data_IF_565451415932
#
_entry.id   IF_565451415932
#
_cell.length_a   1.000
_cell.length_b   1.000
_cell.length_c   1.000
_cell.angle_alpha   90.00
_cell.angle_beta   90.00
_cell.angle_gamma   90.00
#
_symmetry.space_group_name_H-M   'P 1'
#
loop_
_entity.id
_entity.type
_entity.pdbx_description
1 polymer ?
#
# COMPACT_ATOMS: atom_id res chain seq x y z
N UNK A 1 8.94 -9.88 -8.50
CA UNK A 1 8.35 -9.48 -7.29
C UNK A 1 9.16 -8.05 -6.69
N UNK A 2 8.12 -7.20 -6.23
CA UNK A 2 8.41 -5.66 -5.83
C UNK A 2 8.53 -5.97 -3.95
N UNK A 3 9.29 -5.75 -3.67
CA UNK A 3 9.68 -5.30 -2.37
C UNK A 3 8.98 -3.87 -1.82
N UNK A 4 9.06 -4.11 -0.88
CA UNK A 4 7.72 -2.37 -0.55
C UNK A 4 9.42 -1.69 -0.10
N UNK A 5 9.20 -0.35 -0.46
CA UNK A 5 10.54 0.64 -0.09
C UNK A 5 10.46 0.71 1.42
N UNK A 6 11.86 1.16 1.81
CA UNK A 6 12.09 1.50 2.86
C UNK A 6 11.30 2.65 3.68
N UNK A 7 10.94 3.82 3.31
CA UNK A 7 9.71 4.68 3.87
C UNK A 7 8.77 4.18 4.06
N UNK A 8 7.90 2.90 2.57
CA UNK A 8 6.64 2.02 3.33
C UNK A 8 7.03 1.48 4.22
N UNK A 9 8.07 0.88 4.58
CA UNK A 9 8.00 -0.32 5.75
C UNK A 9 8.35 0.62 7.09
N UNK A 10 8.76 1.76 7.06
CA UNK A 10 8.60 2.35 8.44
C UNK A 10 7.16 3.11 8.65
N UNK A 11 6.52 2.75 7.58
CA UNK A 11 5.13 3.46 8.02
C UNK A 11 3.87 2.23 8.20
N UNK A 12 4.46 1.26 8.05
CA UNK A 12 3.81 -0.14 8.08
C UNK A 12 3.98 -0.05 9.74
N UNK A 13 5.28 0.03 9.96
CA UNK A 13 5.93 -0.30 11.51
C UNK A 13 4.78 0.11 12.32
N UNK A 14 4.90 1.44 12.00
CA UNK A 14 4.19 3.10 12.38
C UNK A 14 2.70 2.50 12.59
N UNK A 15 2.25 2.13 11.97
CA UNK A 15 0.58 2.10 11.85
C UNK A 15 -0.01 0.35 12.01
N UNK A 16 0.64 -0.47 12.07
CA UNK A 16 0.31 -1.87 12.41
C UNK A 16 0.95 -2.29 13.88
N UNK A 17 0.52 -3.21 13.91
CA UNK A 17 1.67 -3.71 15.62
C UNK A 17 2.67 -4.57 14.76
N UNK A 18 3.59 -5.24 15.63
CA UNK A 18 4.61 -5.77 14.91
C UNK A 18 4.35 -7.06 14.57
N UNK A 19 3.30 -7.64 15.02
CA UNK A 19 2.59 -8.94 14.38
C UNK A 19 2.38 -8.68 12.56
N UNK A 20 1.01 -7.66 12.79
CA UNK A 20 0.56 -7.58 11.62
C UNK A 20 1.50 -6.68 10.61
N UNK A 21 2.34 -6.36 10.72
CA UNK A 21 3.32 -5.08 9.85
C UNK A 21 4.13 -6.04 9.23
N UNK A 22 4.84 -7.47 9.99
CA UNK A 22 5.66 -8.50 9.47
C UNK A 22 4.61 -9.06 8.45
N UNK A 23 3.51 -9.31 8.29
CA UNK A 23 1.99 -10.15 7.85
C UNK A 23 2.16 -9.02 6.38
N UNK A 24 2.20 -7.54 6.85
CA UNK A 24 1.46 -7.01 5.36
C UNK A 24 2.90 -6.85 4.50
N UNK A 25 4.03 -6.54 5.10
CA UNK A 25 5.06 -6.40 4.10
C UNK A 25 5.16 -7.73 4.02
N UNK A 26 5.10 -9.17 4.29
CA UNK A 26 5.04 -10.23 3.64
C UNK A 26 4.35 -10.29 2.36
N UNK A 27 2.88 -10.15 2.43
CA UNK A 27 1.39 -10.03 1.49
C UNK A 27 1.96 -8.96 0.43
N UNK A 28 2.42 -7.66 0.68
CA UNK A 28 2.97 -6.98 -0.32
C UNK A 28 4.51 -6.94 -1.48
N UNK A 29 5.29 -7.86 -0.73
CA UNK A 29 6.53 -8.79 -1.32
C UNK A 29 6.11 -9.83 -1.68
N UNK A 30 4.91 -10.64 -1.47
CA UNK A 30 4.56 -11.87 -2.46
C UNK A 30 3.32 -11.62 -3.49
N UNK A 31 3.05 -10.23 -3.59
CA UNK A 31 2.37 -9.70 -4.77
C UNK A 31 3.13 -9.69 -6.04
N UNK A 32 2.22 -10.64 -6.99
CA UNK A 32 2.79 -10.91 -8.59
C UNK A 32 2.86 -9.47 -9.19
N UNK A 33 3.42 -9.09 -10.20
CA UNK A 33 3.79 -8.12 -10.83
C UNK A 33 2.38 -8.00 -11.53
N UNK A 34 1.84 -8.81 -12.40
CA UNK A 34 0.38 -9.09 -13.09
C UNK A 34 -0.43 -7.75 -12.34
N UNK A 35 -0.72 -7.60 -10.93
CA UNK A 35 -1.35 -7.23 -10.18
C UNK A 35 -1.64 -5.81 -10.03
N UNK A 36 -0.60 -5.44 -9.98
CA UNK A 36 -0.54 -3.86 -10.20
C UNK A 36 -1.05 -3.55 -11.81
N UNK A 37 -1.27 -4.18 -12.50
CA UNK A 37 -2.57 -3.10 -13.70
C UNK A 37 -1.29 -2.38 -14.42
N UNK A 38 0.12 -2.67 -14.89
CA UNK A 38 0.79 -1.60 -15.19
C UNK A 38 0.97 -0.19 -14.79
N UNK A 39 0.23 -0.19 -13.40
CA UNK A 39 0.77 0.92 -12.06
C UNK A 39 2.03 1.07 -11.57
N UNK A 40 2.52 1.97 -10.95
CA UNK A 40 3.66 2.03 -10.20
C UNK A 40 3.19 1.34 -9.03
N UNK A 41 4.03 0.38 -8.34
CA UNK A 41 3.90 -0.74 -8.03
C UNK A 41 4.22 0.05 -6.32
N UNK A 42 4.96 1.09 -6.30
CA UNK A 42 5.33 1.75 -4.89
C UNK A 42 3.46 2.55 -4.31
N UNK A 43 3.52 3.25 -5.53
CA UNK A 43 2.10 3.82 -5.40
C UNK A 43 0.94 2.63 -4.80
N UNK A 44 0.60 2.15 -5.85
CA UNK A 44 -0.23 0.43 -5.21
C UNK A 44 0.01 0.14 -3.82
N UNK A 45 1.26 -0.41 -3.66
CA UNK A 45 1.11 -0.87 -1.96
C UNK A 45 0.77 0.49 -0.99
N UNK A 46 1.59 1.28 -1.41
CA UNK A 46 1.21 2.46 -0.49
C UNK A 46 -0.41 3.04 -0.38
N UNK A 47 -1.37 2.98 -1.10
CA UNK A 47 -2.76 2.45 -1.24
C UNK A 47 -3.25 1.95 -0.65
N UNK A 48 -2.79 0.49 -0.61
CA UNK A 48 -2.96 -0.61 0.24
C UNK A 48 -3.15 -0.07 2.13
N UNK A 49 -2.08 -0.08 1.98
CA UNK A 49 -1.33 0.43 3.80
C UNK A 49 -2.20 1.86 4.36
N UNK A 50 -1.96 2.69 3.06
CA UNK A 50 -2.49 4.58 3.83
C UNK A 50 -4.33 4.18 3.86
N UNK A 51 -4.96 3.41 2.90
CA UNK A 51 -6.05 2.94 3.25
C UNK A 51 -6.56 2.27 4.08
N UNK A 52 -5.71 0.63 4.53
CA UNK A 52 -6.14 0.19 5.87
C UNK A 52 -5.74 0.61 7.02
N UNK A 53 -5.25 1.65 7.53
CA UNK A 53 -4.77 2.36 8.74
C UNK A 53 -4.34 1.89 9.71
N UNK A 54 -3.94 1.02 10.03
CA UNK A 54 -2.98 -0.36 11.06
C UNK A 54 -4.13 -1.50 10.94
N UNK A 55 -5.35 -1.59 10.65
CA UNK A 55 -6.34 -2.83 10.31
C UNK A 55 -5.76 -3.81 9.49
N UNK A 56 -5.39 -4.70 9.81
CA UNK A 56 -5.04 -6.40 9.01
C UNK A 56 -6.03 -6.46 8.47
N UNK A 57 -6.96 -6.34 8.61
CA UNK A 57 -8.77 -6.97 7.93
C UNK A 57 -8.98 -6.48 7.05
N UNK A 58 -8.77 -4.93 7.03
CA UNK A 58 -9.02 -4.05 6.03
C UNK A 58 -8.06 -4.38 5.49
N UNK A 59 -6.77 -4.00 5.63
CA UNK A 59 -5.90 -4.49 4.54
C UNK A 59 -5.66 -5.65 3.54
N UNK A 60 -6.22 -7.03 3.97
CA UNK A 60 -6.68 -7.69 3.45
C UNK A 60 -7.44 -7.54 2.31
N UNK A 61 -8.67 -7.08 2.66
CA UNK A 61 -9.92 -7.17 1.78
C UNK A 61 -9.18 -6.11 0.86
N UNK A 62 -8.87 -4.94 0.71
CA UNK A 62 -8.28 -4.43 -0.25
C UNK A 62 -7.33 -4.94 -0.87
N UNK A 63 -6.55 -5.88 -0.43
CA UNK A 63 -5.41 -6.44 -1.48
C UNK A 63 -6.47 -7.35 -2.62
N UNK A 64 -7.71 -8.15 -2.13
CA UNK A 64 -8.74 -8.71 -2.57
C UNK A 64 -9.53 -7.31 -3.60
N UNK A 65 -9.82 -6.21 -3.31
CA UNK A 65 -9.79 -5.37 -4.06
C UNK A 65 -9.19 -5.14 -5.13
N UNK A 66 -8.10 -4.91 -4.87
CA UNK A 66 -6.99 -4.09 -5.83
C UNK A 66 -6.73 -5.58 -7.15
N UNK A 67 -7.32 -6.36 -7.28
CA UNK A 67 -6.80 -7.76 -7.89
C UNK A 67 -8.00 -7.50 -9.15
N UNK A 68 -9.03 -7.29 -8.33
CA UNK A 68 -10.79 -6.72 -9.39
C UNK A 68 -10.45 -5.24 -9.76
N UNK A 69 -10.30 -4.74 -9.14
CA UNK A 69 -10.00 -2.75 -10.31
C UNK A 69 -8.67 -2.35 -8.54
N UNK A 70 -7.76 -2.25 -9.56
CA UNK A 70 -6.86 -1.30 -8.57
C UNK A 70 -6.94 0.44 -9.14
N UNK A 71 -7.81 0.71 -10.02
CA UNK A 71 -8.35 2.09 -10.19
C UNK A 71 -9.17 2.42 -8.68
N UNK A 72 -10.28 1.56 -8.44
CA UNK A 72 -10.70 2.27 -7.29
C UNK A 72 -10.08 1.99 -5.87
N UNK A 73 -9.14 1.04 -5.94
CA UNK A 73 -8.20 1.47 -4.74
C UNK A 73 -7.35 2.55 -4.52
N UNK A 74 -6.95 2.93 -6.02
CA UNK A 74 -6.20 3.90 -5.88
C UNK A 74 -7.11 5.44 -5.89
N UNK A 75 -8.38 5.84 -5.76
CA UNK A 75 -9.05 6.57 -5.77
C UNK A 75 -9.44 6.80 -4.10
N UNK A 76 -9.94 5.53 -4.13
CA UNK A 76 -10.05 5.14 -2.32
C UNK A 76 -9.23 5.50 -0.95
N UNK A 77 -7.79 5.02 -1.25
CA UNK A 77 -6.21 5.88 -1.28
C UNK A 77 -6.00 7.11 -1.03
N UNK A 78 -6.83 7.80 -1.69
CA UNK A 78 -6.38 9.36 -1.78
C UNK A 78 -5.39 9.56 -2.96
N UNK A 79 -4.36 8.21 -3.60
CA UNK A 79 -3.31 8.04 -4.81
C UNK A 79 -4.08 7.68 -6.42
N UNK A 80 -5.23 8.47 -6.23
CA UNK A 80 -5.89 8.03 -8.31
C UNK A 80 -5.54 9.47 -9.04
N UNK A 81 -5.05 10.39 -8.66
CA UNK A 81 -5.16 11.45 -9.21
C UNK A 81 -3.28 11.74 -9.52
N UNK A 82 -3.02 12.69 -10.41
CA UNK A 82 -1.42 12.98 -10.96
C UNK A 82 -0.52 13.56 -9.35
N UNK A 83 -1.31 13.67 -8.84
CA UNK A 83 -1.28 14.72 -7.91
C UNK A 83 -0.51 13.53 -6.60
N UNK A 84 -0.42 12.28 -6.78
CA UNK A 84 0.07 11.18 -6.29
C UNK A 84 1.85 10.68 -5.82
N UNK A 85 2.49 12.07 -6.22
CA UNK A 85 3.58 11.61 -6.28
C UNK A 85 4.14 12.56 -4.36
N UNK A 86 3.28 13.68 -4.74
CA UNK A 86 3.37 14.71 -3.89
C UNK A 86 2.92 14.55 -2.58
N UNK A 87 1.51 13.41 -2.44
CA UNK A 87 1.09 13.13 -1.32
C UNK A 87 1.61 11.93 -0.50
N UNK A 88 2.35 10.99 -1.42
CA UNK A 88 3.46 9.97 -0.79
C UNK A 88 4.61 10.57 -0.03
N UNK A 89 5.15 11.63 -0.76
CA UNK A 89 5.96 12.52 0.41
C UNK A 89 5.39 13.01 1.30
N UNK A 90 4.41 13.46 1.32
CA UNK A 90 3.98 13.66 2.79
C UNK A 90 3.65 12.74 3.73
N UNK A 91 2.68 11.45 3.18
CA UNK A 91 2.15 10.73 4.00
C UNK A 91 3.59 9.46 4.34
N UNK A 92 4.32 9.40 3.91
CA UNK A 92 5.93 8.49 4.03
C UNK A 92 6.99 9.43 4.25
N UNK A 93 7.10 10.95 4.36
CA UNK A 93 7.69 11.58 5.35
C UNK A 93 8.42 10.75 6.41
N UNK A 94 9.97 11.07 7.08
CA UNK A 94 10.37 10.80 7.82
C UNK A 94 10.00 11.93 8.97
N UNK A 95 9.19 11.89 9.84
CA UNK A 95 9.02 12.29 10.85
C UNK A 95 10.08 11.92 12.03
#
# INVERSE_FOLDING_TARGET
MAAPTQRLIKRIERDFTPAHAREVIGWLTGLAPESYGRQDEGRVQAALVLRARGNLREFISLVELMRLDWRDLLMAGGLGNSDWPAILDAELSET
#
